data_IF_204521205491
#
_entry.id   IF_204521205491
#
_cell.length_a   1.000
_cell.length_b   1.000
_cell.length_c   1.000
_cell.angle_alpha   90.00
_cell.angle_beta   90.00
_cell.angle_gamma   90.00
#
_symmetry.space_group_name_H-M   'P 1'
#
loop_
_entity.id
_entity.type
_entity.pdbx_description
1 polymer ?
#
# COMPACT_ATOMS: atom_id res chain seq x y z
N UNK A 1 21.14 2.42 -4.27
CA UNK A 1 20.26 3.23 -3.09
C UNK A 1 19.17 3.14 -3.09
N UNK A 2 17.92 2.19 -2.90
CA UNK A 2 16.66 1.90 -3.36
C UNK A 2 15.95 1.87 -2.08
N UNK A 3 15.53 2.63 -1.37
CA UNK A 3 14.22 2.48 -0.37
C UNK A 3 14.28 3.61 0.17
N UNK A 4 13.88 5.05 -0.50
CA UNK A 4 13.39 6.05 0.35
C UNK A 4 11.78 6.16 0.24
N UNK A 5 10.91 6.45 1.04
CA UNK A 5 9.06 6.28 0.91
C UNK A 5 9.01 7.43 -0.08
N UNK A 6 8.16 7.76 -0.52
CA UNK A 6 7.80 8.99 -1.09
C UNK A 6 6.96 9.48 -0.42
N UNK A 7 7.45 10.76 -0.42
CA UNK A 7 6.94 12.19 0.27
C UNK A 7 5.98 12.96 0.02
N UNK A 8 5.19 13.27 0.33
CA UNK A 8 4.23 14.16 -0.09
C UNK A 8 4.05 15.48 1.20
N UNK A 9 4.62 16.69 1.10
CA UNK A 9 4.27 17.54 1.67
C UNK A 9 2.87 18.47 1.87
N UNK A 10 2.39 18.38 2.64
CA UNK A 10 1.11 19.34 3.09
C UNK A 10 0.87 20.22 3.89
N UNK A 11 1.49 21.54 3.67
CA UNK A 11 1.26 22.72 3.97
C UNK A 11 0.89 23.85 3.71
N UNK A 12 0.05 25.00 4.55
CA UNK A 12 -0.42 26.13 4.44
C UNK A 12 0.69 27.05 3.70
N UNK A 13 1.62 26.74 4.06
CA UNK A 13 2.62 27.81 3.26
C UNK A 13 2.68 27.58 1.72
N UNK A 14 1.92 28.63 0.65
CA UNK A 14 1.41 28.24 -0.37
C UNK A 14 2.48 29.58 -1.41
N UNK A 15 3.45 29.97 -1.08
CA UNK A 15 4.37 30.86 -1.87
C UNK A 15 5.03 30.00 -3.29
N UNK A 16 5.31 31.19 -4.14
CA UNK A 16 6.37 29.88 -4.92
C UNK A 16 7.26 29.11 -4.46
N UNK A 17 8.00 29.99 -3.60
CA UNK A 17 9.50 30.01 -3.02
C UNK A 17 9.65 28.95 -2.05
N UNK A 18 8.22 28.48 -1.31
CA UNK A 18 8.24 27.25 -0.19
C UNK A 18 7.61 26.47 -0.74
N UNK A 19 7.20 26.11 -2.15
CA UNK A 19 6.86 25.12 -2.54
C UNK A 19 8.11 24.38 -3.60
N UNK A 20 8.78 25.05 -4.22
CA UNK A 20 10.33 24.98 -4.51
C UNK A 20 10.89 24.32 -3.80
N UNK A 21 11.33 25.17 -2.90
CA UNK A 21 12.25 24.41 -1.75
C UNK A 21 11.84 23.51 -0.83
N UNK A 22 10.84 23.02 -0.81
CA UNK A 22 9.73 22.01 -0.20
C UNK A 22 9.98 20.48 -1.04
N UNK A 23 10.25 21.00 -2.60
CA UNK A 23 10.44 19.76 -3.83
C UNK A 23 11.98 19.81 -4.16
N UNK A 24 12.93 20.43 -3.97
CA UNK A 24 13.97 20.44 -4.06
C UNK A 24 14.93 19.66 -2.81
N UNK A 25 13.93 19.65 -2.00
CA UNK A 25 14.25 19.20 -0.09
C UNK A 25 14.47 17.69 -0.94
N UNK A 26 13.80 16.66 -1.42
CA UNK A 26 13.39 15.84 -1.80
C UNK A 26 12.08 15.31 -1.47
N UNK A 27 11.10 16.07 -1.61
CA UNK A 27 9.80 15.63 -1.86
C UNK A 27 9.21 15.25 -3.16
N UNK A 28 8.65 14.51 -2.74
CA UNK A 28 7.98 13.85 -4.40
C UNK A 28 6.62 14.52 -5.20
N UNK A 29 6.11 15.24 -3.86
CA UNK A 29 4.73 16.04 -4.00
C UNK A 29 5.08 17.23 -3.30
N UNK A 30 3.73 18.44 -3.55
CA UNK A 30 3.57 19.07 -2.37
C UNK A 30 2.18 19.71 -2.61
N UNK A 31 1.43 19.87 -1.31
CA UNK A 31 0.05 20.29 -1.48
C UNK A 31 0.07 21.16 -0.69
N UNK A 32 -1.16 22.31 -1.28
CA UNK A 32 -1.30 23.22 -0.17
C UNK A 32 -2.46 23.44 0.41
N UNK A 33 -2.59 23.82 1.55
CA UNK A 33 -3.90 23.37 2.43
C UNK A 33 -4.68 24.83 1.98
N UNK A 34 -6.01 24.85 1.57
CA UNK A 34 -7.16 24.03 2.23
C UNK A 34 -7.15 23.36 0.78
N UNK A 35 -7.10 21.65 0.91
CA UNK A 35 -7.04 21.01 -0.29
C UNK A 35 -8.16 19.88 0.35
N UNK A 36 -8.93 19.22 -1.01
CA UNK A 36 -10.29 18.55 -0.65
C UNK A 36 -9.34 16.66 -0.70
N UNK A 37 -10.18 16.05 0.55
CA UNK A 37 -10.01 14.41 0.40
C UNK A 37 -9.49 13.51 -0.47
N UNK A 38 -10.65 14.05 -1.65
CA UNK A 38 -10.52 13.45 -2.91
C UNK A 38 -8.83 13.72 -3.78
N UNK A 39 -8.66 15.03 -3.90
CA UNK A 39 -7.07 15.72 -4.26
C UNK A 39 -5.99 15.07 -3.61
N UNK A 40 -5.88 14.51 -2.06
CA UNK A 40 -4.60 13.94 -1.43
C UNK A 40 -4.99 12.82 -1.70
N UNK A 41 -5.73 11.87 -1.63
CA UNK A 41 -6.17 10.55 -2.12
C UNK A 41 -5.53 10.36 -3.63
N UNK A 42 -6.34 11.25 -4.73
CA UNK A 42 -5.52 10.90 -5.98
C UNK A 42 -4.01 11.32 -6.03
N UNK A 43 -3.45 12.05 -5.06
CA UNK A 43 -1.99 12.74 -5.51
C UNK A 43 -1.04 11.37 -4.51
N UNK A 44 -1.64 10.62 -3.87
CA UNK A 44 -1.04 9.70 -2.76
C UNK A 44 -0.83 8.58 -3.65
N UNK A 45 -2.05 8.22 -4.38
CA UNK A 45 -2.35 6.75 -5.19
C UNK A 45 -1.15 7.25 -6.81
N UNK A 46 -0.78 8.57 -6.92
CA UNK A 46 -0.06 8.63 -7.95
C UNK A 46 1.20 8.42 -7.63
N UNK A 47 1.77 9.02 -6.11
CA UNK A 47 2.97 9.04 -5.51
C UNK A 47 3.87 7.54 -5.19
N UNK A 48 2.48 6.48 -5.34
CA UNK A 48 2.86 4.80 -4.65
C UNK A 48 2.77 4.20 -6.32
N UNK A 49 2.72 5.12 -7.49
CA UNK A 49 2.66 4.36 -8.65
C UNK A 49 4.01 5.05 -9.15
N UNK A 50 4.56 5.39 -8.19
CA UNK A 50 6.21 5.95 -9.00
C UNK A 50 7.11 4.72 -9.49
N UNK A 51 7.62 4.35 -10.82
CA UNK A 51 8.11 3.03 -11.37
C UNK A 51 9.91 3.19 -10.47
N UNK A 52 10.01 2.33 -9.59
CA UNK A 52 11.37 2.01 -8.87
C UNK A 52 11.31 0.20 -9.03
N UNK A 53 10.13 0.14 -8.55
CA UNK A 53 9.36 -1.28 -9.04
C UNK A 53 8.56 -1.56 -9.07
N UNK A 54 7.86 -1.58 -10.61
CA UNK A 54 6.11 -1.43 -11.10
C UNK A 54 5.79 -2.88 -10.10
N UNK A 55 4.72 -2.41 -8.90
CA UNK A 55 4.73 -4.00 -8.45
C UNK A 55 3.55 -4.28 -8.98
N UNK A 56 3.93 -5.37 -9.34
CA UNK A 56 2.47 -6.29 -10.46
C UNK A 56 1.30 -6.18 -10.28
N UNK A 57 0.95 -5.17 -10.66
CA UNK A 57 -1.10 -5.47 -10.80
C UNK A 57 -1.28 -6.34 -10.47
N UNK A 58 -0.71 -7.58 -11.02
CA UNK A 58 -1.57 -8.97 -10.89
C UNK A 58 -0.09 -9.81 -10.06
N UNK A 59 -0.46 -10.20 -9.02
CA UNK A 59 0.54 -10.78 -8.23
C UNK A 59 0.90 -12.21 -8.72
N UNK A 60 1.58 -13.28 -9.18
CA UNK A 60 0.98 -14.76 -9.59
C UNK A 60 2.45 -15.55 -8.42
N UNK A 61 2.16 -16.71 -7.52
CA UNK A 61 2.84 -17.40 -7.07
C UNK A 61 2.36 -19.16 -7.36
N UNK A 62 2.88 -20.26 -8.05
CA UNK A 62 2.28 -20.97 -8.34
C UNK A 62 1.20 -20.99 -9.38
N UNK A 63 -0.16 -21.41 -9.18
CA UNK A 63 -1.42 -20.99 -9.36
C UNK A 63 -2.04 -20.23 -9.00
N UNK A 64 -1.61 -19.68 -8.07
CA UNK A 64 -2.25 -18.72 -7.47
C UNK A 64 -2.43 -17.09 -8.03
N UNK A 65 -3.41 -16.33 -8.33
CA UNK A 65 -2.63 -14.99 -8.92
C UNK A 65 -3.92 -13.99 -8.54
N UNK A 66 -3.39 -12.57 -7.65
CA UNK A 66 -4.00 -11.42 -6.83
C UNK A 66 -3.82 -10.27 -7.82
N UNK A 67 -4.59 -10.06 -8.19
CA UNK A 67 -4.74 -8.59 -8.85
C UNK A 67 -4.99 -7.32 -7.61
N UNK A 68 -4.03 -6.74 -7.65
CA UNK A 68 -4.03 -6.13 -6.38
C UNK A 68 -4.98 -4.50 -6.16
N UNK A 69 -5.53 -4.05 -7.79
CA UNK A 69 -6.21 -3.21 -7.51
C UNK A 69 -7.59 -3.38 -7.40
N UNK A 70 -8.24 -4.62 -8.16
CA UNK A 70 -9.53 -5.35 -8.08
C UNK A 70 -9.82 -5.82 -6.91
N UNK A 71 -8.75 -6.62 -6.05
CA UNK A 71 -8.61 -7.11 -5.03
C UNK A 71 -8.95 -8.74 -5.27
N UNK A 72 -9.18 -9.09 -6.28
CA UNK A 72 -9.83 -10.37 -6.77
C UNK A 72 -8.64 -11.53 -7.03
N UNK A 73 -9.06 -12.50 -6.31
CA UNK A 73 -7.66 -14.03 -6.29
C UNK A 73 -8.13 -14.85 -6.95
N UNK A 74 -7.63 -15.44 -7.70
CA UNK A 74 -8.02 -16.78 -8.15
C UNK A 74 -7.22 -17.79 -8.12
N UNK A 75 -7.54 -19.07 -8.07
CA UNK A 75 -6.79 -20.44 -7.99
C UNK A 75 -6.80 -21.07 -9.22
N UNK A 76 -6.15 -21.54 -10.02
CA UNK A 76 -5.81 -21.91 -11.44
C UNK A 76 -7.25 -21.38 -12.11
N UNK A 77 -7.38 -20.02 -12.09
CA UNK A 77 -8.08 -19.28 -13.29
C UNK A 77 -9.42 -19.40 -12.66
N UNK A 78 -9.84 -19.59 -11.61
CA UNK A 78 -11.11 -19.98 -10.90
C UNK A 78 -11.09 -18.84 -9.84
N UNK A 79 -12.12 -17.58 -9.45
CA UNK A 79 -12.14 -16.88 -8.75
C UNK A 79 -12.30 -17.52 -7.15
N UNK A 80 -11.70 -17.18 -6.29
CA UNK A 80 -11.75 -17.45 -5.11
C UNK A 80 -12.65 -16.34 -3.79
N UNK A 81 -13.55 -16.41 -3.67
CA UNK A 81 -14.59 -15.79 -2.64
C UNK A 81 -13.62 -15.85 -1.14
N UNK A 82 -12.88 -14.67 -0.87
CA UNK A 82 -12.32 -14.49 0.37
C UNK A 82 -12.59 -12.95 0.88
N UNK A 83 -12.66 -13.09 2.41
CA UNK A 83 -12.90 -11.63 2.92
C UNK A 83 -11.98 -10.83 2.55
N UNK A 84 -12.19 -9.69 2.88
CA UNK A 84 -11.49 -8.38 2.70
C UNK A 84 -10.01 -8.60 3.88
N UNK A 85 -10.05 -9.12 4.62
CA UNK A 85 -8.91 -9.69 5.65
C UNK A 85 -7.85 -10.93 5.03
N UNK A 86 -8.63 -11.96 4.50
CA UNK A 86 -8.04 -12.90 3.34
C UNK A 86 -7.38 -12.16 2.39
N UNK A 87 -7.71 -11.42 2.19
CA UNK A 87 -7.34 -10.62 0.76
C UNK A 87 -5.86 -9.80 1.07
N UNK A 88 -6.39 -9.04 2.48
CA UNK A 88 -4.83 -8.82 2.51
C UNK A 88 -3.67 -9.44 2.84
N UNK A 89 -4.07 -10.41 3.50
CA UNK A 89 -3.30 -11.33 4.05
C UNK A 89 -2.33 -12.23 2.88
N UNK A 90 -3.15 -12.57 2.26
CA UNK A 90 -2.72 -13.33 0.76
C UNK A 90 -2.52 -12.41 -0.05
N UNK A 91 -2.25 -11.11 0.16
CA UNK A 91 -1.33 -10.09 -1.12
C UNK A 91 0.08 -9.93 0.05
N UNK A 92 0.25 -10.20 1.39
CA UNK A 92 1.32 -9.70 2.03
C UNK A 92 2.37 -10.91 2.26
N UNK A 93 1.22 -12.27 1.48
CA UNK A 93 2.08 -13.18 1.20
C UNK A 93 2.61 -13.17 0.15
N UNK A 94 2.33 -13.10 -1.31
CA UNK A 94 2.29 -13.18 -2.43
C UNK A 94 3.42 -12.00 -2.73
N UNK A 95 3.26 -11.05 -1.90
CA UNK A 95 4.23 -9.63 -2.07
C UNK A 95 5.96 -10.31 -1.64
N UNK A 96 5.85 -10.87 -0.40
CA UNK A 96 7.00 -11.89 0.45
C UNK A 96 7.12 -13.19 -0.38
N UNK A 97 7.13 -14.14 -1.24
CA UNK A 97 7.00 -15.40 -1.67
C UNK A 97 8.78 -15.80 -1.40
N UNK A 98 8.56 -16.66 -0.98
CA UNK A 98 9.65 -17.27 -0.68
C UNK A 98 10.57 -16.80 0.30
N UNK A 99 9.88 -15.59 1.41
CA UNK A 99 10.90 -15.14 2.70
C UNK A 99 9.46 -15.90 3.31
N UNK A 100 10.08 -15.37 4.57
CA UNK A 100 9.58 -15.75 6.16
C UNK A 100 9.15 -14.38 6.40
N UNK A 101 8.01 -14.28 6.81
CA UNK A 101 7.04 -13.00 7.23
C UNK A 101 7.25 -13.02 8.88
N UNK A 102 7.21 -12.24 9.55
CA UNK A 102 7.42 -12.76 11.00
C UNK A 102 5.73 -12.32 11.23
N UNK A 103 5.13 -12.84 12.21
CA UNK A 103 3.81 -12.60 12.47
C UNK A 103 3.48 -10.88 13.29
N UNK A 104 4.17 -10.58 13.97
CA UNK A 104 4.14 -9.36 14.26
C UNK A 104 3.87 -8.24 13.26
N UNK A 105 4.68 -8.68 11.68
CA UNK A 105 4.82 -7.66 10.61
C UNK A 105 3.61 -7.95 10.09
N UNK A 106 2.61 -9.07 10.21
CA UNK A 106 1.29 -9.27 9.64
C UNK A 106 0.31 -8.84 10.24
N UNK A 107 0.25 -9.21 11.62
CA UNK A 107 0.22 -8.07 12.39
C UNK A 107 -0.65 -6.97 12.34
N UNK A 108 0.45 -6.45 12.42
CA UNK A 108 0.50 -4.71 12.24
C UNK A 108 -0.18 -4.16 10.90
N UNK A 109 0.20 -5.06 9.62
CA UNK A 109 -0.68 -4.57 8.41
C UNK A 109 -2.31 -5.01 8.40
N UNK A 110 -2.36 -6.35 9.09
CA UNK A 110 -4.01 -6.44 9.21
C UNK A 110 -4.68 -6.00 10.06
N UNK A 111 -3.82 -5.50 11.02
CA UNK A 111 -5.10 -4.56 12.17
C UNK A 111 -4.07 -3.20 12.61
N UNK A 112 -5.61 -2.33 11.90
CA UNK A 112 -5.32 -0.83 12.22
C UNK A 112 -5.18 -0.57 14.23
N UNK A 113 -4.62 0.42 14.89
CA UNK A 113 -4.79 0.48 16.34
C UNK A 113 -5.96 0.26 16.98
N UNK A 114 -6.96 0.38 16.07
CA UNK A 114 -9.00 0.14 16.54
C UNK A 114 -9.62 -1.40 16.71
N UNK A 115 -8.38 -2.26 15.71
CA UNK A 115 -9.45 -3.79 16.54
C UNK A 115 -9.05 -4.46 17.50
N UNK A 116 -9.56 -5.17 18.40
CA UNK A 116 -8.89 -5.69 19.75
C UNK A 116 -8.48 -6.97 18.73
N UNK A 117 -7.39 -6.76 18.49
CA UNK A 117 -6.38 -8.26 18.69
C UNK A 117 -6.54 -9.49 19.61
N UNK A 118 -7.39 -10.81 18.99
CA UNK A 118 -7.23 -12.07 19.43
C UNK A 118 -5.82 -13.02 19.18
N UNK A 119 -5.23 -13.32 19.93
CA UNK A 119 -4.20 -13.93 19.69
C UNK A 119 -4.40 -15.38 18.54
N UNK A 120 -5.32 -15.29 17.87
CA UNK A 120 -5.86 -16.77 16.96
C UNK A 120 -6.39 -16.19 15.86
N UNK A 121 -6.72 -14.95 15.55
CA UNK A 121 -7.18 -14.07 14.36
C UNK A 121 -6.64 -14.23 13.01
N UNK A 122 -4.66 -14.44 13.08
CA UNK A 122 -4.68 -14.95 12.07
C UNK A 122 -4.73 -16.30 11.20
N UNK A 123 -5.23 -17.31 12.32
CA UNK A 123 -5.10 -18.89 11.94
C UNK A 123 -6.92 -18.91 11.72
N UNK A 124 -7.75 -18.00 11.72
CA UNK A 124 -9.19 -18.16 11.47
C UNK A 124 -9.11 -17.22 9.93
N UNK A 125 -8.35 -16.74 9.40
CA UNK A 125 -8.34 -16.29 7.99
C UNK A 125 -7.65 -17.06 7.28
#
# INVERSE_FOLDING_TARGET
PADRPPVLILSARSTLDDRVTGLDTGADDYLVKPAEIDEIAARLRALIRRPGRRDPVVLTVGDVTFDTTTRQAELSGRPLAIGRKEADFLEILLRNAGKVVPRERIEGALYSAADPVTPNALEAV
#
